data_IF_605899257253
#
_entry.id   IF_605899257253
#
_cell.length_a   1.000
_cell.length_b   1.000
_cell.length_c   1.000
_cell.angle_alpha   90.00
_cell.angle_beta   90.00
_cell.angle_gamma   90.00
#
_symmetry.space_group_name_H-M   'P 1'
#
loop_
_entity.id
_entity.type
_entity.pdbx_description
1 polymer ?
#
# COMPACT_ATOMS: atom_id res chain seq x y z
N UNK A 1 -1.13 5.45 -12.24
CA UNK A 1 -2.27 5.21 -10.66
C UNK A 1 -2.96 3.70 -11.24
N UNK A 2 -2.49 2.61 -10.50
CA UNK A 2 -3.21 1.34 -10.55
C UNK A 2 -4.54 1.69 -9.61
N UNK A 3 -5.60 1.66 -10.34
CA UNK A 3 -7.12 1.38 -9.61
C UNK A 3 -7.12 0.21 -8.67
N UNK A 4 -6.95 0.44 -7.33
CA UNK A 4 -7.06 -1.13 -6.79
C UNK A 4 -8.57 -1.00 -6.89
N UNK A 5 -9.45 -2.22 -6.61
CA UNK A 5 -10.37 -2.70 -6.35
C UNK A 5 -11.42 -1.91 -5.32
N UNK A 6 -12.40 -1.34 -5.54
CA UNK A 6 -12.65 -0.69 -4.22
C UNK A 6 -14.17 -1.42 -4.05
N UNK A 7 -13.90 -1.63 -2.81
CA UNK A 7 -15.18 -2.18 -1.50
C UNK A 7 -16.06 -1.42 -0.97
N UNK A 8 -16.80 -1.73 -1.24
CA UNK A 8 -18.68 -1.18 -0.82
C UNK A 8 -18.74 -1.18 0.63
N UNK A 9 -18.36 -0.11 1.84
CA UNK A 9 -19.00 -0.24 3.05
C UNK A 9 -20.46 0.51 3.46
N UNK A 10 -21.44 -0.19 4.27
CA UNK A 10 -22.11 0.54 4.41
C UNK A 10 -22.50 0.58 5.82
N UNK A 11 -22.72 1.89 6.44
CA UNK A 11 -23.11 2.49 7.99
C UNK A 11 -23.96 1.55 8.51
N UNK A 12 -24.43 1.48 10.04
CA UNK A 12 -25.08 1.53 10.44
C UNK A 12 -26.24 3.07 10.42
N UNK A 13 -25.99 3.67 10.18
CA UNK A 13 -27.17 4.64 9.75
C UNK A 13 -27.35 4.72 8.22
N UNK A 14 -26.51 3.92 7.50
CA UNK A 14 -26.91 3.35 6.22
C UNK A 14 -26.80 4.23 4.78
N UNK A 15 -25.67 4.63 5.10
CA UNK A 15 -24.77 5.89 4.12
C UNK A 15 -23.58 4.83 3.75
N UNK A 16 -23.04 4.37 2.48
CA UNK A 16 -22.21 3.62 1.94
C UNK A 16 -20.75 4.94 1.49
N UNK A 17 -19.69 3.88 1.99
CA UNK A 17 -18.63 4.17 1.81
C UNK A 17 -17.51 3.55 0.47
N UNK A 18 -17.18 3.83 -0.32
CA UNK A 18 -15.84 3.09 -1.24
C UNK A 18 -14.81 3.12 -0.75
N UNK A 19 -13.91 2.07 -0.06
CA UNK A 19 -12.54 2.05 0.21
C UNK A 19 -12.07 1.02 -1.07
N UNK A 20 -10.51 1.44 -0.98
CA UNK A 20 -9.64 0.46 -1.41
C UNK A 20 -9.76 -0.90 -0.85
N UNK A 21 -9.76 -1.93 -1.98
CA UNK A 21 -9.92 -3.57 -1.11
C UNK A 21 -8.64 -3.42 -0.12
N UNK A 22 -7.30 -2.79 -0.31
CA UNK A 22 -6.34 -3.00 0.72
C UNK A 22 -6.65 -2.29 1.91
N UNK A 23 -7.30 -1.41 2.11
CA UNK A 23 -7.89 -0.40 3.22
C UNK A 23 -8.70 -1.23 4.15
N UNK A 24 -9.79 -2.07 3.87
CA UNK A 24 -10.36 -3.10 3.81
C UNK A 24 -10.15 -4.13 4.56
N UNK A 25 -9.15 -4.95 4.00
CA UNK A 25 -8.59 -5.81 4.44
C UNK A 25 -7.66 -5.75 5.88
N UNK A 26 -7.51 -4.54 6.01
CA UNK A 26 -6.94 -4.49 7.49
C UNK A 26 -7.82 -4.39 8.60
N UNK A 27 -8.97 -4.81 8.36
CA UNK A 27 -10.33 -5.62 9.33
C UNK A 27 -10.06 -6.85 9.48
N UNK A 28 -9.77 -7.42 9.68
CA UNK A 28 -10.00 -9.21 9.93
C UNK A 28 -11.33 -9.88 9.66
N UNK A 29 -12.14 -8.94 10.15
CA UNK A 29 -13.67 -9.14 9.90
C UNK A 29 -13.83 -9.36 8.52
N UNK A 30 -13.58 -7.73 7.99
CA UNK A 30 -14.06 -7.49 6.35
C UNK A 30 -13.06 -8.41 5.31
N UNK A 31 -11.96 -8.59 5.76
CA UNK A 31 -11.21 -9.69 4.79
C UNK A 31 -11.83 -10.83 4.83
N UNK A 32 -12.26 -11.87 5.75
CA UNK A 32 -12.83 -12.82 5.62
C UNK A 32 -13.93 -13.12 4.71
N UNK A 33 -14.93 -11.56 4.69
CA UNK A 33 -16.11 -11.56 4.14
C UNK A 33 -16.06 -11.60 2.69
N UNK A 34 -14.35 -10.63 1.88
CA UNK A 34 -13.96 -10.86 0.91
C UNK A 34 -13.83 -12.09 0.59
N UNK A 35 -12.69 -12.27 1.40
CA UNK A 35 -12.40 -14.25 0.77
C UNK A 35 -13.49 -15.00 0.84
N UNK A 36 -14.69 -15.04 1.43
CA UNK A 36 -16.28 -15.51 0.93
C UNK A 36 -16.98 -15.00 0.23
N UNK A 37 -16.22 -14.02 -0.80
CA UNK A 37 -17.10 -13.41 -1.74
C UNK A 37 -18.80 -12.91 -1.78
N UNK A 38 -18.95 -12.39 -0.35
CA UNK A 38 -19.57 -12.01 0.09
C UNK A 38 -19.90 -10.19 0.16
N UNK A 39 -19.00 -9.96 -0.54
CA UNK A 39 -18.46 -8.31 -0.52
C UNK A 39 -19.47 -7.83 -2.15
N UNK A 40 -20.37 -8.53 -2.71
CA UNK A 40 -20.65 -7.78 -3.72
C UNK A 40 -21.89 -7.10 -3.52
N UNK A 41 -22.59 -6.95 -2.84
CA UNK A 41 -23.29 -6.17 -2.55
C UNK A 41 -23.33 -5.05 -1.36
N UNK A 42 -21.90 -4.96 -1.02
CA UNK A 42 -21.26 -4.27 0.09
C UNK A 42 -21.49 -4.71 1.39
N UNK A 43 -20.12 -4.18 2.37
CA UNK A 43 -20.16 -5.27 3.37
C UNK A 43 -21.22 -4.27 4.51
N UNK A 44 -22.31 -5.02 5.01
CA UNK A 44 -22.82 -3.92 6.25
C UNK A 44 -22.46 -3.96 7.50
N UNK A 45 -21.78 -2.54 8.15
CA UNK A 45 -21.29 -2.66 9.83
C UNK A 45 -22.45 -1.89 10.43
N UNK A 46 -23.04 -2.74 10.98
CA UNK A 46 -24.04 -2.87 11.56
C UNK A 46 -24.22 -1.80 12.92
N UNK A 47 -22.51 -2.03 13.46
CA UNK A 47 -22.01 -1.44 14.72
C UNK A 47 -21.29 -0.21 14.69
N UNK A 48 -20.64 0.23 13.24
CA UNK A 48 -20.38 1.34 12.56
C UNK A 48 -20.84 2.34 12.38
N UNK A 49 -20.97 3.54 12.99
CA UNK A 49 -21.97 5.27 11.99
C UNK A 49 -21.10 5.47 10.86
N UNK A 50 -21.90 5.93 10.05
CA UNK A 50 -20.62 7.04 9.16
C UNK A 50 -19.70 7.87 9.84
N UNK A 51 -20.25 8.50 10.72
CA UNK A 51 -19.38 9.77 11.54
C UNK A 51 -17.74 8.95 11.99
N UNK A 52 -17.96 7.55 12.59
CA UNK A 52 -16.77 6.72 13.08
C UNK A 52 -16.18 5.82 12.01
N UNK A 53 -17.05 6.09 10.77
CA UNK A 53 -16.08 5.31 9.54
C UNK A 53 -15.54 6.31 8.18
N UNK A 54 -16.06 8.03 8.60
CA UNK A 54 -15.03 8.90 8.24
C UNK A 54 -14.19 8.89 8.44
N UNK A 55 -13.91 8.82 9.97
CA UNK A 55 -12.68 8.84 10.81
C UNK A 55 -11.59 7.98 10.32
N UNK A 56 -11.62 7.06 10.05
CA UNK A 56 -10.60 6.04 9.68
C UNK A 56 -10.53 6.26 7.87
N UNK A 57 -11.23 7.20 6.85
CA UNK A 57 -11.05 7.36 6.02
C UNK A 57 -9.96 9.22 5.91
N UNK A 58 -10.28 9.88 6.74
CA UNK A 58 -8.88 10.66 7.62
C UNK A 58 -8.02 10.44 7.77
N UNK A 59 -7.77 9.62 8.69
CA UNK A 59 -6.32 9.07 9.14
C UNK A 59 -5.21 8.07 7.95
N UNK A 60 -6.20 7.74 7.06
CA UNK A 60 -5.30 7.21 5.48
C UNK A 60 -5.01 8.30 4.96
N UNK A 61 -5.78 9.39 4.87
CA UNK A 61 -5.03 10.37 3.91
C UNK A 61 -4.42 11.20 4.70
N UNK A 62 -4.71 11.37 6.11
CA UNK A 62 -3.29 11.98 7.15
C UNK A 62 -2.18 10.64 6.47
N UNK A 63 -1.95 9.81 6.79
CA UNK A 63 -0.72 8.89 6.63
C UNK A 63 -0.52 9.11 4.98
N UNK A 64 -0.83 9.48 4.35
CA UNK A 64 -1.05 9.76 2.56
C UNK A 64 -0.03 10.78 2.82
N UNK A 65 -0.43 11.79 3.16
CA UNK A 65 0.34 13.29 3.27
C UNK A 65 1.60 13.26 3.94
N UNK A 66 1.15 12.50 5.14
CA UNK A 66 2.72 12.46 6.55
C UNK A 66 3.79 12.09 6.02
N UNK A 67 4.43 11.18 4.82
CA UNK A 67 4.87 10.50 4.56
C UNK A 67 4.92 11.08 3.14
N UNK A 68 4.61 11.89 2.66
CA UNK A 68 4.64 12.94 1.16
C UNK A 68 6.25 13.61 1.55
N UNK A 69 6.95 13.69 1.59
CA UNK A 69 8.03 14.26 2.37
C UNK A 69 9.41 13.65 0.96
N UNK A 70 10.46 14.46 1.14
CA UNK A 70 11.47 13.88 -0.22
C UNK A 70 12.18 12.30 0.48
N UNK A 71 13.48 11.97 -0.46
CA UNK A 71 13.61 10.52 0.27
C UNK A 71 14.64 10.52 0.81
N UNK A 72 15.44 11.49 1.71
CA UNK A 72 16.39 11.53 2.77
C UNK A 72 15.36 11.88 3.46
N UNK A 73 14.45 12.57 3.97
CA UNK A 73 13.69 12.66 4.62
C UNK A 73 12.89 11.11 5.22
N UNK A 74 12.44 10.84 4.06
CA UNK A 74 12.02 9.74 4.02
C UNK A 74 12.30 7.91 4.86
N UNK A 75 13.80 8.15 4.34
CA UNK A 75 15.00 7.28 4.78
C UNK A 75 15.06 6.92 6.38
N UNK A 76 15.47 8.82 6.82
CA UNK A 76 15.55 8.91 8.71
C UNK A 76 14.37 8.38 9.13
N UNK A 77 13.18 8.70 8.41
CA UNK A 77 12.02 8.51 9.00
C UNK A 77 11.93 6.63 9.49
N UNK A 78 12.44 6.34 8.42
CA UNK A 78 12.52 4.57 8.56
C UNK A 78 13.71 4.38 9.93
N UNK A 79 14.73 5.09 9.39
CA UNK A 79 15.93 4.79 10.28
C UNK A 79 15.29 4.88 11.85
N UNK A 80 14.78 6.25 12.06
CA UNK A 80 14.31 6.54 13.36
C UNK A 80 13.53 5.77 13.80
N UNK A 81 12.59 5.21 13.26
CA UNK A 81 11.14 4.14 13.40
C UNK A 81 11.74 3.38 13.94
N UNK A 82 12.32 2.61 12.97
CA UNK A 82 13.27 1.39 13.53
C UNK A 82 13.79 1.26 14.91
N UNK A 83 15.30 2.34 14.83
CA UNK A 83 15.28 2.74 16.65
C UNK A 83 14.86 2.73 17.94
N UNK A 84 13.68 3.50 17.02
CA UNK A 84 12.35 3.82 18.14
C UNK A 84 11.55 2.94 18.73
N UNK A 85 11.53 1.64 17.60
CA UNK A 85 10.74 0.71 17.65
C UNK A 85 9.18 1.09 17.72
N UNK A 86 8.91 1.81 16.70
CA UNK A 86 7.76 2.03 16.04
C UNK A 86 7.16 1.38 14.82
N UNK A 87 6.59 0.34 15.31
CA UNK A 87 6.64 -0.69 14.05
C UNK A 87 5.31 -0.24 13.34
N UNK A 88 4.11 1.12 13.57
CA UNK A 88 3.66 1.10 12.65
C UNK A 88 3.72 2.07 11.04
N UNK A 89 4.82 3.16 11.92
CA UNK A 89 5.68 4.54 11.30
C UNK A 89 6.65 3.68 10.42
N UNK A 90 7.46 2.22 10.86
CA UNK A 90 8.17 1.77 9.87
C UNK A 90 7.83 1.17 9.04
N UNK A 91 6.14 0.44 9.48
CA UNK A 91 5.47 0.01 8.26
C UNK A 91 5.13 0.64 7.50
N UNK A 92 4.40 1.97 7.56
CA UNK A 92 3.92 3.00 6.75
C UNK A 92 5.21 3.71 5.91
N UNK A 93 6.20 3.36 6.37
CA UNK A 93 7.33 4.77 5.44
C UNK A 93 8.13 3.43 4.73
N UNK A 94 8.25 2.16 5.21
CA UNK A 94 8.74 0.89 3.94
C UNK A 94 7.79 0.88 3.04
N UNK A 95 6.50 0.64 3.60
CA UNK A 95 4.98 0.45 2.45
C UNK A 95 4.94 1.83 1.25
N UNK A 96 5.65 2.94 1.51
CA UNK A 96 5.67 4.22 0.71
C UNK A 96 6.80 3.85 -0.04
N UNK A 97 7.68 3.25 0.35
CA UNK A 97 8.61 2.75 -0.74
C UNK A 97 8.83 2.23 -1.65
N UNK A 98 7.91 0.54 -1.20
CA UNK A 98 7.62 -0.33 -1.91
C UNK A 98 6.69 0.25 -2.87
N UNK A 99 5.95 1.31 -2.73
CA UNK A 99 4.84 1.63 -3.75
C UNK A 99 5.48 2.48 -4.80
N UNK A 100 6.49 3.23 -4.29
CA UNK A 100 7.57 4.16 -5.11
C UNK A 100 8.69 2.78 -5.71
N UNK A 101 8.81 1.39 -5.95
CA UNK A 101 8.85 0.51 -6.54
C UNK A 101 8.32 -0.33 -7.36
N UNK A 102 6.76 -0.56 -6.87
CA UNK A 102 5.53 -1.25 -7.68
C UNK A 102 5.36 -0.36 -9.14
N UNK A 103 5.19 -1.64 -10.08
CA UNK A 103 5.21 -1.40 -11.49
C UNK A 103 6.37 -0.78 -12.39
N UNK A 104 7.56 -0.47 -11.45
CA UNK A 104 8.12 0.10 -12.81
C UNK A 104 9.65 -0.90 -13.02
N UNK A 105 10.49 -0.57 -13.73
CA UNK A 105 11.32 -1.37 -14.59
C UNK A 105 12.60 -1.37 -13.55
N UNK A 106 13.41 -2.02 -13.76
CA UNK A 106 14.83 -2.54 -12.61
C UNK A 106 15.42 -0.69 -13.41
N UNK A 107 15.52 -0.33 -14.62
CA UNK A 107 16.15 0.72 -14.92
C UNK A 107 15.70 2.17 -14.56
N UNK A 108 14.35 2.26 -14.27
CA UNK A 108 13.57 3.26 -13.77
C UNK A 108 13.94 3.36 -12.37
N UNK A 109 14.12 1.72 -12.01
CA UNK A 109 14.11 1.67 -10.02
C UNK A 109 15.66 2.53 -9.77
N UNK A 110 16.77 2.11 -10.79
CA UNK A 110 17.72 2.74 -10.47
C UNK A 110 17.75 3.93 -10.70
N UNK A 111 17.20 4.37 -11.52
CA UNK A 111 17.35 6.15 -11.77
C UNK A 111 16.45 6.64 -10.91
N UNK A 112 15.07 6.32 -10.17
CA UNK A 112 14.74 6.77 -8.96
C UNK A 112 15.61 6.81 -7.71
N UNK A 113 16.12 5.99 -7.24
CA UNK A 113 16.65 5.88 -6.28
C UNK A 113 17.99 5.77 -6.39
N UNK A 114 18.95 6.47 -7.61
CA UNK A 114 20.22 6.83 -7.83
C UNK A 114 21.02 5.67 -7.71
N UNK A 115 20.55 4.94 -8.09
CA UNK A 115 21.53 3.10 -7.99
C UNK A 115 22.34 2.92 -9.45
N UNK A 116 23.68 2.67 -9.06
CA UNK A 116 24.18 2.67 -10.20
C UNK A 116 24.70 1.26 -10.63
N UNK A 117 24.11 0.91 -11.79
CA UNK A 117 24.33 -0.58 -12.75
C UNK A 117 25.47 -1.22 -12.24
N UNK A 118 26.04 -2.27 -11.67
CA UNK A 118 27.02 -3.12 -11.46
C UNK A 118 26.97 -4.42 -11.85
N UNK A 119 26.14 -4.82 -12.96
CA UNK A 119 26.07 -5.84 -13.63
C UNK A 119 26.47 -5.80 -15.15
N UNK A 120 27.62 -6.78 -15.43
CA UNK A 120 28.07 -6.75 -17.12
C UNK A 120 26.83 -7.23 -17.91
N UNK A 121 26.85 -6.32 -19.22
CA UNK A 121 25.75 -6.87 -19.92
C UNK A 121 25.12 -8.34 -19.91
N UNK A 122 26.23 -9.13 -20.15
CA UNK A 122 26.46 -10.96 -19.83
C UNK A 122 25.06 -11.38 -18.71
N UNK A 123 26.19 -10.84 -17.22
CA UNK A 123 25.24 -11.22 -16.23
C UNK A 123 23.65 -10.23 -16.11
N UNK A 124 22.96 -9.02 -16.83
CA UNK A 124 22.15 -8.52 -16.64
C UNK A 124 21.38 -9.49 -17.65
N UNK A 125 21.42 -9.81 -18.89
CA UNK A 125 20.72 -11.01 -19.70
C UNK A 125 20.54 -12.31 -18.79
N UNK A 126 21.58 -12.74 -18.65
CA UNK A 126 21.25 -14.13 -17.30
C UNK A 126 19.99 -13.86 -16.61
N UNK A 127 20.33 -13.10 -15.71
CA UNK A 127 19.52 -12.23 -14.61
C UNK A 127 18.05 -12.08 -15.46
N UNK A 128 18.01 -11.86 -16.32
CA UNK A 128 16.44 -10.91 -17.07
C UNK A 128 15.89 -12.33 -17.57
N UNK A 129 16.81 -13.24 -18.33
CA UNK A 129 16.28 -14.88 -18.81
C UNK A 129 15.92 -15.76 -17.52
N UNK A 130 16.46 -15.40 -16.48
CA UNK A 130 16.11 -16.35 -15.85
C UNK A 130 14.91 -15.75 -14.47
N UNK A 131 14.36 -14.35 -14.60
CA UNK A 131 13.53 -14.05 -13.96
C UNK A 131 12.31 -13.30 -15.01
N UNK A 132 12.51 -14.43 -16.21
CA UNK A 132 11.21 -13.63 -16.98
C UNK A 132 9.81 -14.05 -16.66
N UNK A 133 9.79 -14.91 -15.68
CA UNK A 133 8.45 -15.13 -15.72
C UNK A 133 7.88 -14.11 -14.78
N UNK A 134 8.77 -13.24 -13.93
CA UNK A 134 7.99 -11.77 -13.60
C UNK A 134 7.91 -10.39 -14.56
N UNK A 135 7.99 -10.61 -15.90
CA UNK A 135 7.55 -9.63 -17.04
C UNK A 135 6.33 -10.33 -17.88
N UNK A 136 6.28 -11.42 -17.12
CA UNK A 136 4.99 -11.74 -18.05
C UNK A 136 3.40 -11.90 -17.66
#
# INVERSE_FOLDING_TARGET
>A
MSSGRKITLKSSDGETFEVDEAVALESQTIKHMIEDDCADNGIPLPNVTSKILSKVEDLKTWDTEFVRVDQATLFDLILAANYLNIKSLLDLTCQNVADMIKGKTPEEIRKTFNIKNDFTPEEEEEVRRENQWAFE
#
